data_IF_334950652525
#
_entry.id   IF_334950652525
#
_cell.length_a   1.000
_cell.length_b   1.000
_cell.length_c   1.000
_cell.angle_alpha   90.00
_cell.angle_beta   90.00
_cell.angle_gamma   90.00
#
_symmetry.space_group_name_H-M   'P 1'
#
loop_
_entity.id
_entity.type
_entity.pdbx_description
1 polymer ?
#
# COMPACT_ATOMS: atom_id res chain seq x y z
N UNK A 1 18.64 20.10 -31.74
CA UNK A 1 17.27 19.15 -31.68
C UNK A 1 16.65 19.47 -30.52
N UNK A 2 15.19 20.04 -30.58
CA UNK A 2 14.05 19.88 -29.25
C UNK A 2 13.47 18.58 -29.24
N UNK A 3 14.12 18.12 -28.98
CA UNK A 3 13.91 16.57 -28.05
C UNK A 3 12.25 17.28 -27.32
N UNK A 4 10.80 16.46 -28.02
CA UNK A 4 9.82 16.63 -27.22
C UNK A 4 9.81 16.11 -25.54
N UNK A 5 9.58 16.38 -25.09
CA UNK A 5 9.41 15.86 -23.42
C UNK A 5 8.04 15.17 -23.32
N UNK A 6 7.76 14.41 -23.60
CA UNK A 6 6.56 13.40 -22.89
C UNK A 6 6.91 13.46 -22.03
N UNK A 7 6.59 13.85 -20.62
CA UNK A 7 6.59 13.61 -19.10
C UNK A 7 5.19 12.64 -18.85
N UNK A 8 5.27 11.18 -19.25
CA UNK A 8 3.96 10.83 -18.67
C UNK A 8 3.85 10.63 -16.96
N UNK A 9 3.33 11.53 -16.57
CA UNK A 9 2.52 11.54 -14.86
C UNK A 9 1.58 10.18 -15.13
N UNK A 10 2.10 9.18 -14.36
CA UNK A 10 1.48 8.09 -13.90
C UNK A 10 0.84 8.53 -12.57
N UNK A 11 0.45 9.59 -12.80
CA UNK A 11 -0.74 10.31 -11.71
C UNK A 11 -2.11 9.01 -11.43
N UNK A 12 -1.61 7.85 -10.38
CA UNK A 12 -2.46 6.94 -10.15
C UNK A 12 -3.20 7.58 -8.93
N UNK A 13 -4.32 8.22 -9.84
CA UNK A 13 -5.49 9.05 -8.89
C UNK A 13 -6.06 7.59 -8.51
N UNK A 14 -6.10 7.58 -7.23
CA UNK A 14 -7.27 6.71 -6.45
C UNK A 14 -8.65 7.19 -6.58
N UNK A 15 -9.12 7.32 -7.59
CA UNK A 15 -10.65 7.53 -7.37
C UNK A 15 -11.32 6.46 -6.61
N UNK A 16 -11.88 6.15 -5.69
CA UNK A 16 -12.96 5.51 -5.32
C UNK A 16 -13.94 5.68 -6.53
N UNK A 17 -14.58 4.86 -6.78
CA UNK A 17 -16.02 4.13 -7.68
C UNK A 17 -16.19 3.10 -7.52
N UNK A 18 -17.15 2.67 -6.78
CA UNK A 18 -17.66 0.91 -6.84
C UNK A 18 -18.07 0.49 -7.52
N UNK A 19 -18.29 -0.53 -7.60
CA UNK A 19 -18.73 -1.67 -8.16
C UNK A 19 -18.77 -2.95 -7.67
N UNK A 20 -19.77 -4.20 -7.44
CA UNK A 20 -19.62 -5.26 -7.15
C UNK A 20 -19.56 -6.37 -8.18
N UNK A 21 -18.88 -7.16 -8.10
CA UNK A 21 -18.76 -7.95 -8.79
C UNK A 21 -17.73 -9.27 -9.12
N UNK A 22 -18.65 -10.61 -8.41
CA UNK A 22 -17.87 -11.60 -8.57
C UNK A 22 -16.33 -12.48 -8.44
N UNK A 23 -16.23 -12.82 -7.57
CA UNK A 23 -14.50 -13.17 -6.77
C UNK A 23 -14.68 -14.92 -7.16
N UNK A 24 -14.00 -14.96 -7.73
CA UNK A 24 -12.50 -16.27 -7.92
C UNK A 24 -11.85 -16.42 -6.74
N UNK A 25 -12.77 -17.31 -5.32
CA UNK A 25 -11.23 -17.60 -4.51
C UNK A 25 -10.26 -18.16 -4.68
N UNK A 26 -8.78 -17.35 -4.87
CA UNK A 26 -7.76 -17.89 -5.24
C UNK A 26 -7.68 -17.97 -2.92
N UNK A 27 -7.33 -19.27 -2.69
CA UNK A 27 -7.36 -19.78 -1.41
C UNK A 27 -5.22 -18.93 -1.02
N UNK A 28 -5.76 -18.08 0.07
CA UNK A 28 -4.46 -17.67 1.04
C UNK A 28 -4.03 -18.59 2.05
N UNK A 29 -3.23 -19.15 1.40
CA UNK A 29 -2.78 -20.01 2.36
C UNK A 29 -2.02 -19.11 3.36
N UNK A 30 -2.48 -19.99 5.06
CA UNK A 30 -1.61 -19.41 6.32
C UNK A 30 -1.05 -20.11 6.92
N UNK A 31 0.53 -19.47 6.98
CA UNK A 31 1.04 -19.72 7.89
C UNK A 31 1.87 -18.50 8.75
N UNK A 32 1.66 -17.61 8.73
CA UNK A 32 2.10 -16.60 9.67
C UNK A 32 1.55 -15.68 9.90
N UNK A 33 0.11 -15.33 10.69
CA UNK A 33 -0.30 -14.20 11.26
C UNK A 33 0.00 -14.33 12.51
N UNK A 34 0.83 -15.08 13.38
CA UNK A 34 1.03 -15.25 14.58
C UNK A 34 2.03 -14.24 15.12
N UNK A 35 2.90 -13.43 14.65
CA UNK A 35 4.22 -12.58 14.40
C UNK A 35 4.42 -11.60 14.16
N UNK A 36 3.24 -10.84 13.97
CA UNK A 36 4.10 -9.56 13.78
C UNK A 36 2.36 -8.61 14.72
N UNK A 37 3.12 -7.65 15.39
CA UNK A 37 3.81 -7.33 16.40
C UNK A 37 3.24 -6.97 17.79
N UNK A 38 3.99 -7.18 18.91
CA UNK A 38 4.12 -6.06 19.76
C UNK A 38 4.93 -5.21 19.05
N UNK A 39 4.18 -3.90 19.21
CA UNK A 39 4.72 -2.62 18.27
C UNK A 39 5.22 -1.95 19.73
N UNK A 40 6.31 -1.40 19.26
CA UNK A 40 6.75 -0.48 19.92
C UNK A 40 5.76 0.86 20.04
N UNK A 41 4.83 0.92 20.28
CA UNK A 41 3.89 2.16 20.69
C UNK A 41 4.04 2.72 21.68
N UNK A 42 3.80 4.06 21.99
CA UNK A 42 3.88 5.05 23.17
C UNK A 42 2.76 4.57 23.85
N UNK A 43 1.85 3.91 23.45
CA UNK A 43 0.71 3.70 24.20
C UNK A 43 0.72 2.43 24.72
N UNK A 44 2.05 1.56 24.55
CA UNK A 44 2.02 0.02 25.48
C UNK A 44 1.67 0.11 26.78
N UNK A 45 0.36 -0.58 26.80
CA UNK A 45 -0.20 -1.06 28.32
C UNK A 45 -1.20 -0.06 28.60
N UNK A 46 -2.33 0.40 27.72
CA UNK A 46 -3.27 1.41 27.76
C UNK A 46 -4.38 0.60 27.50
N UNK A 47 -5.50 0.99 27.70
CA UNK A 47 -6.57 -0.05 27.95
C UNK A 47 -7.04 0.02 26.30
N UNK A 48 -6.79 -1.88 25.95
CA UNK A 48 -7.02 -1.71 24.45
C UNK A 48 -8.46 -1.73 24.31
N UNK A 49 -8.80 -1.33 23.38
CA UNK A 49 -10.04 -0.92 22.27
C UNK A 49 -10.90 -2.12 21.91
N UNK A 50 -12.34 -2.52 21.62
CA UNK A 50 -12.84 -3.26 21.03
C UNK A 50 -12.65 -3.41 19.53
N UNK A 51 -12.57 -4.38 18.71
CA UNK A 51 -12.45 -4.45 17.54
C UNK A 51 -13.80 -5.63 17.59
N UNK A 52 -14.53 -5.25 16.17
CA UNK A 52 -15.66 -5.80 15.71
C UNK A 52 -15.27 -6.03 13.67
N UNK A 53 -15.86 -6.87 13.07
CA UNK A 53 -15.50 -6.91 11.64
C UNK A 53 -15.79 -5.87 10.96
N UNK A 54 -16.61 -5.00 11.39
CA UNK A 54 -17.02 -4.01 10.35
C UNK A 54 -15.57 -2.39 10.74
N UNK A 55 -15.77 -2.19 11.74
CA UNK A 55 -14.74 -1.37 12.35
C UNK A 55 -13.43 -1.95 11.67
N UNK A 56 -12.62 -3.26 11.75
CA UNK A 56 -11.28 -3.96 11.46
C UNK A 56 -11.47 -3.50 9.85
N UNK A 57 -12.26 -3.29 8.82
CA UNK A 57 -12.04 -3.24 7.76
C UNK A 57 -11.80 -2.29 7.39
N UNK A 58 -12.87 -1.13 8.08
CA UNK A 58 -12.43 0.70 7.53
C UNK A 58 -10.86 0.85 7.83
N UNK A 59 -10.33 0.28 8.93
CA UNK A 59 -9.29 0.91 9.73
C UNK A 59 -7.89 0.22 8.84
N UNK A 60 -8.35 -1.06 8.45
CA UNK A 60 -7.46 -1.45 7.42
C UNK A 60 -7.25 -0.94 6.22
N UNK A 61 -8.74 -0.78 5.52
CA UNK A 61 -8.81 0.08 4.20
C UNK A 61 -7.68 1.95 4.15
N UNK A 62 -8.17 2.45 5.65
CA UNK A 62 -7.03 3.46 5.87
C UNK A 62 -5.80 3.48 5.68
N UNK A 63 -5.62 2.04 6.46
CA UNK A 63 -4.08 2.29 6.36
C UNK A 63 -3.28 2.17 4.82
N UNK A 64 -3.96 1.52 4.07
CA UNK A 64 -3.69 0.80 2.41
C UNK A 64 -3.41 1.76 1.92
N UNK A 65 -4.63 3.09 2.37
CA UNK A 65 -4.71 4.43 1.71
C UNK A 65 -3.44 5.10 2.31
N UNK A 66 -3.37 5.41 3.78
CA UNK A 66 -1.91 5.83 4.25
C UNK A 66 -0.55 5.55 3.67
N UNK A 67 -0.50 3.88 3.37
CA UNK A 67 0.40 3.43 2.73
C UNK A 67 0.92 3.85 1.35
N UNK A 68 -0.45 3.69 0.60
CA UNK A 68 -0.70 4.00 -1.05
C UNK A 68 -0.03 5.37 -1.28
N UNK A 69 -0.51 6.67 -0.24
CA UNK A 69 0.14 7.88 0.12
C UNK A 69 1.48 8.01 0.13
N UNK A 70 1.74 6.90 1.37
CA UNK A 70 3.75 7.48 2.17
C UNK A 70 4.63 6.85 0.62
N UNK A 71 3.81 6.12 -0.51
CA UNK A 71 4.51 5.17 -0.99
C UNK A 71 4.30 6.03 -2.72
N UNK A 72 3.78 6.81 -3.18
CA UNK A 72 3.54 7.70 -3.88
C UNK A 72 4.57 8.71 -4.13
N UNK A 73 4.54 9.23 -2.77
CA UNK A 73 5.30 10.31 -2.21
C UNK A 73 7.35 10.06 -2.03
N UNK A 74 7.35 8.46 -2.11
CA UNK A 74 8.31 8.01 -1.71
C UNK A 74 8.75 7.38 -3.39
N UNK A 75 7.90 7.49 -4.33
CA UNK A 75 8.62 7.11 -5.65
C UNK A 75 7.98 8.24 -6.83
N UNK A 76 8.55 9.41 -6.49
CA UNK A 76 8.44 10.36 -7.39
C UNK A 76 9.86 9.62 -8.77
N UNK A 77 9.34 8.99 -9.37
CA UNK A 77 10.06 8.64 -10.65
C UNK A 77 9.51 9.01 -12.23
N UNK A 78 10.76 9.64 -12.44
CA UNK A 78 10.59 10.38 -13.66
C UNK A 78 11.09 8.93 -14.85
N UNK A 79 10.25 8.26 -15.61
CA UNK A 79 10.99 7.43 -16.31
C UNK A 79 10.42 7.78 -17.68
N UNK A 80 11.77 7.32 -18.41
CA UNK A 80 11.66 6.99 -19.74
C UNK A 80 12.25 6.27 -20.09
N UNK A 81 11.53 4.95 -20.04
CA UNK A 81 11.78 3.55 -20.17
C UNK A 81 12.10 3.18 -21.40
N UNK A 82 13.08 2.38 -22.30
CA UNK A 82 13.14 1.50 -23.57
C UNK A 82 13.16 0.08 -23.13
N UNK A 83 13.57 -0.45 -24.72
CA UNK A 83 13.73 -2.12 -24.67
C UNK A 83 15.07 -2.22 -23.76
N UNK A 84 15.27 -3.57 -23.59
CA UNK A 84 16.36 -3.65 -22.65
C UNK A 84 16.48 -3.39 -21.65
N UNK A 85 15.49 -2.51 -20.44
CA UNK A 85 15.67 -2.07 -19.31
C UNK A 85 16.33 -3.19 -18.38
N UNK A 86 17.11 -2.97 -17.43
CA UNK A 86 17.49 -3.85 -16.63
C UNK A 86 17.47 -2.91 -15.50
N UNK A 87 17.14 -1.69 -14.70
CA UNK A 87 17.05 -1.04 -13.60
C UNK A 87 16.79 -1.50 -11.99
N UNK A 88 17.37 -0.95 -11.23
CA UNK A 88 17.14 -1.28 -9.63
C UNK A 88 17.42 0.41 -8.71
N UNK A 89 16.36 0.69 -8.43
CA UNK A 89 16.35 1.81 -7.88
C UNK A 89 16.23 1.40 -6.83
N UNK A 90 17.35 1.85 -6.02
CA UNK A 90 17.49 1.62 -3.83
C UNK A 90 16.31 2.75 -3.17
N UNK A 91 15.61 2.87 -2.70
CA UNK A 91 14.40 3.84 -1.77
C UNK A 91 15.20 3.75 -0.78
N UNK A 92 15.43 4.91 0.31
CA UNK A 92 15.96 5.42 1.62
C UNK A 92 15.55 6.54 1.66
N UNK A 93 14.02 6.73 1.83
CA UNK A 93 13.10 7.83 2.31
C UNK A 93 12.63 8.19 3.31
N UNK A 94 12.80 9.74 4.32
CA UNK A 94 12.07 9.80 5.39
C UNK A 94 10.82 10.88 5.43
N UNK A 95 9.78 10.28 5.24
CA UNK A 95 8.52 11.18 4.95
C UNK A 95 7.48 12.02 6.08
N UNK A 96 7.32 13.18 6.25
CA UNK A 96 7.10 13.64 7.64
C UNK A 96 5.71 14.02 7.61
N UNK A 97 4.82 13.75 8.33
CA UNK A 97 3.58 13.94 7.80
C UNK A 97 3.62 15.31 8.12
N UNK A 98 2.06 16.10 7.55
CA UNK A 98 2.04 17.85 7.94
C UNK A 98 1.23 17.86 8.96
N UNK A 99 0.54 16.50 9.89
CA UNK A 99 0.60 16.88 11.36
C UNK A 99 1.42 16.34 12.44
N UNK A 100 2.23 15.83 12.19
CA UNK A 100 3.40 15.32 12.94
C UNK A 100 3.70 13.73 12.97
N UNK A 101 4.94 13.11 13.16
CA UNK A 101 5.75 12.24 13.44
C UNK A 101 6.16 11.95 11.88
N UNK A 102 6.75 11.14 11.75
CA UNK A 102 7.40 10.58 10.40
C UNK A 102 6.99 8.63 9.56
N UNK A 103 7.09 8.41 8.52
CA UNK A 103 7.65 7.45 7.76
C UNK A 103 8.83 6.97 7.18
N UNK A 104 9.74 6.13 7.78
CA UNK A 104 10.66 5.78 7.30
C UNK A 104 10.85 4.30 6.21
N UNK A 105 11.52 4.65 5.41
CA UNK A 105 10.97 3.90 3.79
C UNK A 105 12.16 3.25 3.55
N UNK A 106 12.23 2.47 2.91
CA UNK A 106 13.87 1.14 2.44
C UNK A 106 13.39 0.62 1.72
N UNK A 107 14.32 0.15 0.56
CA UNK A 107 14.06 -1.09 -0.28
C UNK A 107 14.27 -0.73 -1.51
N UNK A 108 13.67 -1.18 -2.79
CA UNK A 108 13.95 -1.00 -4.26
C UNK A 108 12.90 -1.15 -4.71
N UNK A 109 12.99 -0.80 -6.18
CA UNK A 109 12.09 -0.62 -6.94
C UNK A 109 12.98 -0.88 -8.42
N UNK A 110 12.25 -2.34 -8.89
CA UNK A 110 13.37 -3.05 -10.34
C UNK A 110 12.54 -2.79 -11.09
N UNK A 111 12.80 -2.35 -12.32
CA UNK A 111 11.88 -2.24 -13.42
C UNK A 111 13.09 -3.53 -14.51
N UNK A 112 12.02 -3.91 -15.41
CA UNK A 112 12.60 -5.46 -16.47
C UNK A 112 11.85 -5.20 -17.69
N UNK A 113 12.31 -4.77 -18.85
CA UNK A 113 12.09 -5.28 -20.27
C UNK A 113 12.62 -5.79 -20.94
N UNK A 114 11.96 -6.87 -22.24
CA UNK A 114 12.66 -7.69 -22.79
C UNK A 114 13.14 -6.92 -24.10
N UNK A 115 13.09 -7.24 -25.05
CA UNK A 115 13.84 -6.80 -26.17
C UNK A 115 13.20 -5.58 -26.94
N UNK A 116 11.56 -6.39 -26.76
CA UNK A 116 10.87 -5.28 -27.08
C UNK A 116 10.13 -4.14 -25.70
N UNK A 117 9.96 -2.97 -25.57
CA UNK A 117 9.32 -2.48 -24.38
C UNK A 117 8.49 -2.53 -23.51
N UNK A 118 7.36 -3.74 -24.40
CA UNK A 118 6.28 -4.71 -23.60
C UNK A 118 6.49 -5.58 -23.95
N UNK A 119 6.17 -6.59 -23.14
CA UNK A 119 5.55 -6.29 -21.43
C UNK A 119 7.34 -5.82 -20.82
N UNK A 120 6.38 -4.20 -20.24
CA UNK A 120 7.39 -4.13 -19.17
C UNK A 120 6.47 -4.34 -17.97
N UNK A 121 7.83 -4.67 -16.67
CA UNK A 121 7.88 -5.95 -15.41
C UNK A 121 7.89 -4.32 -14.58
N UNK A 122 7.51 -4.19 -13.39
CA UNK A 122 8.03 -3.44 -12.33
C UNK A 122 7.60 -4.48 -10.81
N UNK A 123 8.43 -4.36 -10.27
CA UNK A 123 8.49 -4.65 -8.95
C UNK A 123 9.32 -3.98 -7.51
N UNK A 124 8.44 -4.03 -6.79
CA UNK A 124 8.28 -3.06 -5.49
C UNK A 124 8.72 -4.03 -4.05
N UNK A 125 9.88 -3.68 -3.99
CA UNK A 125 9.92 -4.22 -2.13
C UNK A 125 10.44 -3.28 -1.27
N UNK A 126 9.75 -3.34 -0.02
CA UNK A 126 9.47 -1.94 0.46
C UNK A 126 9.64 -2.66 2.29
N UNK A 127 9.99 -2.03 3.22
CA UNK A 127 9.68 -1.73 4.36
C UNK A 127 9.74 -0.27 4.60
N UNK A 128 8.71 -0.39 5.54
CA UNK A 128 7.86 1.12 6.28
C UNK A 128 7.82 1.03 7.36
N UNK A 129 8.21 1.87 8.03
CA UNK A 129 8.60 2.02 9.73
C UNK A 129 7.81 3.66 9.84
N UNK A 130 6.64 3.21 10.52
CA UNK A 130 5.89 4.52 10.80
C UNK A 130 5.80 4.90 12.49
N UNK A 131 6.56 6.11 12.80
CA UNK A 131 7.08 6.32 14.07
C UNK A 131 6.05 7.43 14.58
N UNK A 132 4.87 7.35 14.43
CA UNK A 132 3.68 8.47 14.75
C UNK A 132 3.08 9.38 13.66
N UNK A 133 3.51 8.94 12.77
CA UNK A 133 2.94 9.18 10.94
C UNK A 133 1.86 9.95 11.37
N UNK A 134 1.31 11.02 11.28
CA UNK A 134 -0.45 11.28 11.66
C UNK A 134 -1.07 11.30 9.69
N UNK A 135 -2.05 10.93 9.85
CA UNK A 135 -2.98 11.42 8.60
C UNK A 135 -4.24 12.22 8.65
N UNK A 136 -4.63 13.13 8.37
CA UNK A 136 -5.85 14.13 8.38
C UNK A 136 -6.81 12.86 7.36
N UNK A 137 -7.50 11.56 7.38
CA UNK A 137 -8.54 11.29 6.72
C UNK A 137 -8.66 9.97 7.18
N UNK A 138 -9.16 9.58 8.80
CA UNK A 138 -9.36 8.45 8.53
C UNK A 138 -11.05 9.10 8.91
N UNK A 139 -11.84 8.10 8.44
CA UNK A 139 -13.63 8.83 7.86
C UNK A 139 -14.48 8.80 8.60
N UNK A 140 -13.63 8.81 10.12
CA UNK A 140 -14.58 9.27 11.07
C UNK A 140 -14.29 10.51 11.98
N UNK A 141 -14.52 11.34 11.14
CA UNK A 141 -14.84 13.04 11.72
C UNK A 141 -13.99 13.29 12.43
N UNK A 142 -12.63 14.02 12.42
CA UNK A 142 -12.23 15.57 13.18
C UNK A 142 -10.79 14.65 14.23
N UNK A 143 -10.30 13.32 14.53
CA UNK A 143 -9.40 13.00 14.71
C UNK A 143 -8.20 12.77 13.98
N UNK A 144 -6.84 13.45 14.07
CA UNK A 144 -5.61 12.76 13.20
C UNK A 144 -5.29 11.70 14.29
N UNK A 145 -5.11 10.54 13.26
CA UNK A 145 -4.48 8.93 14.15
C UNK A 145 -3.29 9.38 13.68
N UNK A 146 -2.47 8.73 15.00
CA UNK A 146 -0.78 8.80 15.17
C UNK A 146 -0.87 7.30 15.12
N UNK A 147 -0.04 7.00 13.49
CA UNK A 147 0.16 5.55 13.25
C UNK A 147 1.48 5.30 13.95
N UNK A 148 1.69 4.43 14.70
CA UNK A 148 2.94 3.25 15.16
C UNK A 148 3.14 2.09 14.60
N UNK A 149 3.78 1.49 13.81
CA UNK A 149 3.75 0.17 13.29
C UNK A 149 4.63 -0.11 12.47
N UNK A 150 5.01 -1.09 11.27
CA UNK A 150 6.00 -1.64 10.07
C UNK A 150 5.09 -2.94 9.43
N UNK A 151 5.60 -2.07 8.32
CA UNK A 151 5.14 -2.99 7.39
C UNK A 151 6.19 -3.71 6.15
N UNK A 152 5.50 -4.51 5.60
CA UNK A 152 6.11 -4.73 4.56
C UNK A 152 5.66 -4.14 2.89
N UNK A 153 5.83 -3.64 2.00
CA UNK A 153 5.03 -3.57 0.59
C UNK A 153 5.97 -3.99 -0.06
N UNK A 154 5.27 -5.45 -0.75
CA UNK A 154 5.74 -6.30 -2.00
C UNK A 154 4.49 -6.01 -2.98
N UNK A 155 5.38 -5.50 -3.82
CA UNK A 155 4.20 -5.77 -5.25
C UNK A 155 4.82 -5.62 -6.47
N UNK A 156 4.32 -5.30 -7.79
CA UNK A 156 4.57 -5.18 -9.42
C UNK A 156 3.45 -5.03 -9.71
N UNK A 157 3.55 -5.01 -10.90
CA UNK A 157 2.66 -4.85 -12.03
C UNK A 157 3.68 -5.60 -13.72
N UNK A 158 2.24 -5.84 -14.31
CA UNK A 158 2.74 -6.24 -15.58
C UNK A 158 2.15 -4.91 -16.47
N UNK A 159 3.17 -4.02 -17.35
CA UNK A 159 2.26 -3.37 -18.55
C UNK A 159 2.31 -4.16 -19.43
N UNK A 160 1.24 -4.00 -20.23
CA UNK A 160 1.19 -5.48 -21.38
C UNK A 160 0.95 -4.03 -22.56
N UNK A 161 1.02 -2.58 -22.11
CA UNK A 161 0.78 -1.52 -22.75
C UNK A 161 0.92 -0.31 -22.29
N UNK A 162 1.27 1.08 -22.75
CA UNK A 162 1.09 2.42 -21.85
C UNK A 162 -0.43 2.45 -21.43
N UNK A 163 -1.51 1.96 -21.57
CA UNK A 163 -2.51 2.01 -21.17
C UNK A 163 -2.85 0.90 -20.44
N UNK A 164 -2.76 -0.42 -20.33
CA UNK A 164 -2.82 -1.60 -19.40
C UNK A 164 -1.70 -1.96 -18.41
N UNK A 165 -2.10 -2.55 -17.19
CA UNK A 165 -1.62 -2.67 -16.47
C UNK A 165 -2.06 -3.83 -15.28
N UNK A 166 -1.91 -5.09 -14.96
CA UNK A 166 -2.21 -5.96 -14.11
C UNK A 166 -1.06 -5.14 -12.73
N UNK A 167 -1.61 -5.39 -11.67
CA UNK A 167 -0.82 -4.85 -10.72
C UNK A 167 -1.18 -5.89 -9.67
N UNK A 168 -0.30 -6.65 -8.69
CA UNK A 168 -0.18 -7.64 -7.72
C UNK A 168 0.38 -6.49 -6.56
N UNK A 169 -0.21 -6.93 -5.31
CA UNK A 169 0.41 -5.81 -4.17
C UNK A 169 0.09 -6.24 -2.77
N UNK A 170 1.36 -6.50 -2.10
CA UNK A 170 0.75 -7.35 0.03
C UNK A 170 1.05 -6.42 0.15
N UNK A 171 0.41 -6.20 1.01
CA UNK A 171 0.98 -5.41 2.67
C UNK A 171 0.84 -6.44 3.73
N UNK A 172 1.91 -6.62 4.18
CA UNK A 172 2.06 -7.52 5.23
C UNK A 172 2.75 -6.88 6.23
N UNK A 173 1.96 -7.07 7.82
CA UNK A 173 2.52 -5.97 9.32
C UNK A 173 1.86 -5.72 10.31
N UNK A 174 1.62 -5.02 10.76
CA UNK A 174 1.26 -4.34 11.57
C UNK A 174 1.68 -3.24 12.42
N UNK A 175 0.60 -2.04 13.03
CA UNK A 175 0.79 -1.24 13.48
C UNK A 175 -0.40 -1.05 14.97
N UNK A 176 -0.66 0.06 15.46
CA UNK A 176 -1.03 0.71 16.63
C UNK A 176 -1.52 1.73 16.37
N UNK A 177 -2.60 2.11 16.80
CA UNK A 177 -3.43 3.47 16.42
C UNK A 177 -3.99 3.25 18.37
N UNK A 178 -3.82 4.88 18.53
CA UNK A 178 -4.67 5.49 19.71
C UNK A 178 -6.09 6.49 19.49
N UNK A 179 -7.21 6.18 19.51
CA UNK A 179 -8.19 7.39 19.57
C UNK A 179 -9.27 7.74 20.88
N UNK A 180 -10.42 8.26 20.69
CA UNK A 180 -10.63 8.30 22.30
C UNK A 180 -11.53 6.77 22.98
N UNK A 181 -11.65 6.08 21.89
CA UNK A 181 -12.11 4.96 22.63
C UNK A 181 -10.99 3.56 23.24
N UNK A 182 -9.96 4.10 22.64
CA UNK A 182 -8.87 3.36 23.54
C UNK A 182 -7.58 2.94 22.58
N UNK A 183 -6.52 2.06 22.72
CA UNK A 183 -5.65 1.60 22.07
C UNK A 183 -5.62 0.67 21.10
N UNK A 184 -5.50 -0.02 19.88
CA UNK A 184 -6.02 -0.77 18.82
C UNK A 184 -4.78 -0.67 18.46
N UNK A 185 -4.55 -2.73 18.24
CA UNK A 185 -2.95 -3.29 17.98
C UNK A 185 -3.86 -4.04 16.96
N UNK A 186 -3.02 -3.72 15.68
CA UNK A 186 -3.52 -4.61 14.59
C UNK A 186 -2.83 -5.32 13.59
N UNK A 187 -2.50 -6.48 13.50
CA UNK A 187 -1.69 -7.51 12.52
C UNK A 187 -2.73 -7.47 11.35
N UNK A 188 -2.04 -6.86 10.10
CA UNK A 188 -2.91 -7.12 8.54
C UNK A 188 -1.82 -8.22 7.85
N UNK A 189 -2.74 -8.61 6.82
CA UNK A 189 -2.15 -9.07 5.93
C UNK A 189 -3.47 -8.60 4.91
N UNK A 190 -3.30 -7.64 3.47
CA UNK A 190 -3.77 -7.40 2.67
C UNK A 190 -3.23 -7.74 1.01
N UNK A 191 -3.65 -8.81 0.41
CA UNK A 191 -3.71 -9.05 -0.76
C UNK A 191 -4.00 -8.16 -1.77
N UNK A 192 -4.18 -7.52 -3.09
CA UNK A 192 -4.51 -6.50 -4.05
C UNK A 192 -4.49 -6.62 -5.04
N UNK A 193 -5.09 -7.67 -6.39
CA UNK A 193 -5.29 -7.48 -7.42
C UNK A 193 -5.84 -6.45 -8.31
N UNK A 194 -4.99 -5.42 -8.73
CA UNK A 194 -6.06 -4.25 -9.91
C UNK A 194 -5.46 -4.56 -11.07
N UNK A 195 -6.75 -4.42 -12.15
CA UNK A 195 -6.42 -4.55 -13.31
C UNK A 195 -6.51 -2.81 -13.92
N UNK A 196 -5.77 -2.06 -14.58
CA UNK A 196 -6.11 -1.20 -15.40
C UNK A 196 -6.11 -1.19 -16.68
N UNK A 197 -7.43 -0.80 -17.32
CA UNK A 197 -7.36 -0.12 -18.95
C UNK A 197 -7.69 1.38 -19.12
N UNK A 198 -6.62 2.08 -19.89
CA UNK A 198 -6.91 3.24 -20.29
C UNK A 198 -7.14 3.70 -19.00
N UNK A 199 -6.50 3.80 -18.03
CA UNK A 199 -5.82 3.97 -17.07
C UNK A 199 -7.59 4.26 -15.52
N UNK A 200 -8.54 3.43 -16.37
CA UNK A 200 -9.61 3.13 -15.60
C UNK A 200 -9.44 1.65 -14.96
N UNK A 201 -10.16 1.88 -13.65
CA UNK A 201 -9.66 0.46 -12.90
C UNK A 201 -10.82 -0.69 -13.55
N UNK A 202 -10.53 -1.52 -14.42
CA UNK A 202 -11.49 -2.58 -14.91
C UNK A 202 -11.93 -3.95 -13.96
N UNK A 203 -10.85 -4.15 -12.89
CA UNK A 203 -10.86 -5.08 -12.02
C UNK A 203 -10.01 -4.70 -10.24
N UNK A 204 -11.03 -5.29 -9.58
CA UNK A 204 -10.58 -4.59 -8.50
C UNK A 204 -10.84 -5.78 -7.13
N UNK A 205 -9.69 -6.78 -6.97
CA UNK A 205 -9.56 -7.64 -5.91
C UNK A 205 -8.98 -7.17 -4.36
N UNK A 206 -9.57 -7.14 -3.30
CA UNK A 206 -8.93 -6.96 -1.71
C UNK A 206 -9.25 -8.37 -1.12
N UNK A 207 -8.24 -9.09 -0.72
CA UNK A 207 -8.33 -9.77 0.45
C UNK A 207 -7.52 -9.06 1.35
N UNK A 208 -8.04 -9.15 2.55
CA UNK A 208 -7.44 -8.92 4.20
C UNK A 208 -7.49 -10.37 5.03
N UNK A 209 -6.58 -10.24 5.70
CA UNK A 209 -6.81 -10.65 6.51
C UNK A 209 -6.19 -10.04 8.03
N UNK A 210 -7.17 -9.88 8.82
CA UNK A 210 -7.09 -8.81 10.23
C UNK A 210 -6.90 -9.80 11.54
N UNK A 211 -6.03 -9.91 12.34
CA UNK A 211 -5.51 -10.74 13.29
C UNK A 211 -6.39 -12.00 13.38
N UNK A 212 -5.83 -12.76 11.49
CA UNK A 212 -6.56 -14.02 11.51
C UNK A 212 -7.65 -13.99 10.64
N UNK A 213 -8.41 -13.19 10.88
CA UNK A 213 -9.75 -13.20 10.54
C UNK A 213 -9.50 -12.73 9.16
N UNK A 214 -10.21 -13.82 8.18
CA UNK A 214 -10.30 -13.85 6.39
C UNK A 214 -11.41 -12.45 6.24
N UNK A 215 -11.36 -11.43 5.18
CA UNK A 215 -11.92 -10.84 4.45
C UNK A 215 -12.26 -10.52 2.87
N UNK A 216 -12.83 -10.31 2.35
CA UNK A 216 -12.99 -9.97 0.91
C UNK A 216 -13.98 -8.83 0.31
N UNK A 217 -13.46 -7.95 -0.48
CA UNK A 217 -14.27 -6.39 -0.72
C UNK A 217 -13.81 -6.75 -2.32
#
# INVERSE_FOLDING_TARGET
>A
MIKNFITVFFLVSFTACGSSGGSSATVIDIDSLAAAAKLDAPWAGETEGTLDGSNSISISDEIVFAIDVVFSEANTFDAQLGPNVNEVIEINKVITSSKGGSANIKGTLTFTSGADTFPFYQKIDLAIDFSGYTQTSIASSENDISLHGSFTYTGGGTFSSLLSVDIDRIIDGGYSYKDSSGVYNIATKIVTFDSLENAATVNKTRKYTVNGQKYTK
#
